data_IF_300832056577
#
_entry.id   IF_300832056577
#
_cell.length_a   1.000
_cell.length_b   1.000
_cell.length_c   1.000
_cell.angle_alpha   90.00
_cell.angle_beta   90.00
_cell.angle_gamma   90.00
#
_symmetry.space_group_name_H-M   'P 1'
#
loop_
_entity.id
_entity.type
_entity.pdbx_description
1 polymer ?
#
# COMPACT_ATOMS: atom_id res chain seq x y z
N UNK A 1 -5.05 7.73 -11.08
CA UNK A 1 -4.46 7.13 -9.81
C UNK A 1 -3.27 8.14 -9.26
N UNK A 2 -3.25 8.30 -7.75
CA UNK A 2 -2.36 9.42 -7.48
C UNK A 2 -1.14 8.86 -7.54
N UNK A 3 0.01 9.36 -8.51
CA UNK A 3 1.45 9.22 -8.54
C UNK A 3 1.58 9.11 -6.95
N UNK A 4 2.58 7.85 -6.44
CA UNK A 4 3.36 8.07 -5.08
C UNK A 4 4.66 8.96 -4.86
N UNK A 5 4.35 10.21 -4.69
CA UNK A 5 5.59 10.65 -3.98
C UNK A 5 6.86 10.69 -3.64
N UNK A 6 7.69 10.88 -3.82
CA UNK A 6 8.94 10.52 -3.22
C UNK A 6 9.31 10.28 -1.64
N UNK A 7 8.48 11.04 -1.40
CA UNK A 7 7.83 11.67 0.28
C UNK A 7 7.02 10.36 0.91
N UNK A 8 6.03 9.76 0.31
CA UNK A 8 5.13 8.91 0.43
C UNK A 8 5.60 7.63 0.39
N UNK A 9 6.78 7.37 -0.46
CA UNK A 9 7.91 6.17 -0.33
C UNK A 9 8.54 5.78 0.86
N UNK A 10 8.17 4.70 0.94
CA UNK A 10 9.13 3.81 2.23
C UNK A 10 10.40 3.90 1.49
N UNK A 11 11.42 3.39 2.43
CA UNK A 11 12.90 3.46 1.84
C UNK A 11 13.30 2.44 1.63
N UNK A 12 12.38 0.68 1.55
CA UNK A 12 12.55 -0.07 0.69
C UNK A 12 12.18 0.36 -0.74
N UNK A 13 10.98 1.03 -0.78
CA UNK A 13 10.00 1.44 -2.02
C UNK A 13 11.53 2.35 -3.23
N UNK A 14 11.88 3.59 -2.41
CA UNK A 14 13.23 4.42 -3.16
C UNK A 14 14.41 3.43 -3.55
N UNK A 15 14.86 2.64 -2.67
CA UNK A 15 15.62 1.61 -3.21
C UNK A 15 15.56 0.76 -4.22
N UNK A 16 14.42 -0.03 -4.16
CA UNK A 16 13.90 -0.58 -5.45
C UNK A 16 13.93 0.71 -6.84
N UNK A 17 13.54 1.70 -6.94
CA UNK A 17 13.41 2.89 -7.76
C UNK A 17 15.11 3.06 -8.22
N UNK A 18 16.01 3.13 -7.15
CA UNK A 18 17.36 3.20 -7.43
C UNK A 18 17.71 2.36 -8.20
N UNK A 19 17.30 0.61 -7.68
CA UNK A 19 18.06 -0.22 -7.94
C UNK A 19 17.63 -0.61 -9.75
N UNK A 20 16.32 0.11 -9.97
CA UNK A 20 15.89 -0.46 -11.64
C UNK A 20 16.70 0.55 -12.33
N UNK A 21 16.93 1.82 -11.65
CA UNK A 21 17.52 2.94 -12.81
C UNK A 21 19.11 2.36 -13.17
N UNK A 22 19.59 1.57 -12.04
CA UNK A 22 20.77 0.99 -12.28
C UNK A 22 21.21 -0.06 -12.97
N UNK A 23 19.62 -0.75 -13.15
CA UNK A 23 19.73 -1.93 -14.28
C UNK A 23 19.22 -1.15 -15.41
N UNK A 24 18.55 -0.37 -15.85
CA UNK A 24 18.22 0.30 -16.88
C UNK A 24 19.77 1.11 -17.64
N UNK A 25 20.39 1.76 -16.76
CA UNK A 25 21.71 2.19 -17.12
C UNK A 25 23.11 0.89 -17.68
N UNK A 26 22.78 0.28 -16.62
CA UNK A 26 23.80 -1.08 -17.06
C UNK A 26 23.30 -1.52 -18.55
N UNK A 27 21.77 -1.97 -18.43
CA UNK A 27 21.41 -2.17 -20.31
C UNK A 27 22.08 -1.40 -21.08
N UNK A 28 21.87 -0.41 -20.98
CA UNK A 28 21.95 0.93 -22.32
C UNK A 28 23.61 0.80 -22.32
N UNK A 29 24.36 0.35 -21.40
CA UNK A 29 26.11 0.56 -21.73
C UNK A 29 26.38 1.88 -21.50
N UNK A 30 25.51 2.88 -21.64
CA UNK A 30 25.94 4.39 -21.33
C UNK A 30 25.17 5.51 -20.18
N UNK A 31 25.25 6.12 -19.71
CA UNK A 31 24.52 7.07 -18.63
C UNK A 31 23.22 7.21 -19.42
N UNK A 32 22.04 7.50 -18.43
CA UNK A 32 20.77 8.01 -18.98
C UNK A 32 20.56 9.64 -19.17
N UNK A 33 20.37 10.46 -19.96
CA UNK A 33 19.77 11.72 -20.08
C UNK A 33 18.67 12.24 -19.66
N UNK A 34 18.67 13.32 -19.05
CA UNK A 34 17.71 13.33 -17.88
C UNK A 34 16.30 13.68 -18.32
N UNK A 35 16.07 13.26 -19.72
CA UNK A 35 15.10 13.40 -20.05
C UNK A 35 14.73 11.35 -20.14
N UNK A 36 15.22 10.70 -20.67
CA UNK A 36 15.25 8.97 -20.68
C UNK A 36 15.18 9.08 -18.59
N UNK A 37 15.92 9.41 -18.09
CA UNK A 37 15.78 8.91 -17.01
C UNK A 37 15.12 9.60 -15.72
N UNK A 38 13.85 10.65 -16.11
CA UNK A 38 12.84 10.96 -15.78
C UNK A 38 11.65 10.21 -16.44
N UNK A 39 11.56 9.54 -17.51
CA UNK A 39 10.30 8.77 -18.25
C UNK A 39 10.60 7.51 -17.49
N UNK A 40 11.82 6.69 -17.52
CA UNK A 40 12.09 5.88 -16.49
C UNK A 40 11.85 5.99 -14.78
N UNK A 41 12.03 7.21 -14.36
CA UNK A 41 11.39 7.49 -12.52
C UNK A 41 10.12 7.17 -12.96
N UNK A 42 9.01 7.83 -13.90
CA UNK A 42 7.92 8.17 -13.41
C UNK A 42 7.45 6.90 -13.76
N UNK A 43 7.81 5.77 -15.10
CA UNK A 43 7.25 4.53 -14.69
C UNK A 43 6.99 3.44 -14.02
N UNK A 44 8.30 3.91 -13.00
CA UNK A 44 8.63 2.84 -12.16
C UNK A 44 7.73 2.86 -11.02
N UNK A 45 7.84 4.53 -10.44
CA UNK A 45 6.96 5.23 -9.52
C UNK A 45 4.97 4.63 -9.62
N UNK A 46 4.75 4.71 -10.96
CA UNK A 46 3.46 4.45 -11.53
C UNK A 46 3.16 2.93 -11.34
N UNK A 47 4.77 1.89 -11.58
CA UNK A 47 4.57 0.46 -10.90
C UNK A 47 3.99 0.54 -9.93
N UNK A 48 5.11 1.01 -9.05
CA UNK A 48 5.16 0.97 -7.41
C UNK A 48 3.86 1.20 -6.69
N UNK A 49 3.48 2.51 -7.21
CA UNK A 49 2.05 3.35 -7.12
C UNK A 49 0.87 1.86 -7.31
N UNK A 50 0.65 1.67 -8.52
CA UNK A 50 -0.24 0.27 -8.69
C UNK A 50 -0.62 -0.44 -8.03
N UNK A 51 1.05 -1.27 -7.11
CA UNK A 51 1.22 -2.10 -6.67
C UNK A 51 0.93 -1.92 -5.20
N UNK A 52 1.06 -0.91 -4.49
CA UNK A 52 0.66 -0.01 -3.40
C UNK A 52 -0.86 -0.22 -3.33
N UNK A 53 -1.00 0.21 -4.50
CA UNK A 53 -2.86 0.91 -4.31
C UNK A 53 -3.41 -1.02 -4.29
N UNK A 54 -2.89 -2.01 -5.59
CA UNK A 54 -3.91 -3.30 -5.05
C UNK A 54 -3.66 -4.02 -3.68
N UNK A 55 -2.06 -3.50 -2.95
CA UNK A 55 -2.05 -4.11 -1.50
C UNK A 55 -3.20 -3.39 -0.61
N UNK A 56 -3.12 -2.17 -0.83
CA UNK A 56 -4.38 -1.70 0.05
C UNK A 56 -5.83 -2.29 -0.36
N UNK A 57 -5.86 -2.46 -1.33
CA UNK A 57 -7.48 -3.04 -1.90
C UNK A 57 -7.56 -4.25 -0.71
N UNK A 58 -6.58 -4.68 -1.20
CA UNK A 58 -6.76 -6.58 -0.58
C UNK A 58 -6.64 -6.62 1.27
N UNK A 59 -5.62 -5.42 1.49
CA UNK A 59 -5.90 -5.14 2.99
C UNK A 59 -7.20 -5.01 3.35
N UNK A 60 -7.53 -3.99 2.79
CA UNK A 60 -8.66 -3.55 3.36
C UNK A 60 -10.16 -4.43 2.77
N UNK A 61 -9.81 -5.50 2.17
CA UNK A 61 -10.83 -6.56 1.65
C UNK A 61 -11.11 -7.63 2.76
N UNK A 62 -9.57 -7.95 3.13
CA UNK A 62 -9.57 -8.95 3.92
C UNK A 62 -10.09 -8.88 5.48
N UNK A 63 -9.20 -7.39 6.23
CA UNK A 63 -10.48 -6.51 6.94
C UNK A 63 -11.81 -6.63 7.06
N UNK A 64 -12.70 -6.42 5.84
CA UNK A 64 -13.90 -6.78 5.74
C UNK A 64 -14.33 -7.59 6.00
N UNK A 65 -13.63 -8.83 5.71
CA UNK A 65 -14.19 -9.95 5.58
C UNK A 65 -13.58 -10.64 6.90
N UNK A 66 -12.92 -10.16 7.77
CA UNK A 66 -12.98 -10.47 9.36
C UNK A 66 -13.88 -9.90 10.33
N UNK A 67 -14.25 -8.48 9.55
CA UNK A 67 -15.49 -7.84 10.39
C UNK A 67 -16.49 -8.85 9.88
N UNK A 68 -16.92 -8.95 9.20
CA UNK A 68 -18.14 -10.13 8.66
C UNK A 68 -18.07 -11.42 9.26
N UNK A 69 -17.12 -11.94 9.61
CA UNK A 69 -16.75 -13.65 10.37
C UNK A 69 -18.33 -13.64 11.78
N UNK A 70 -18.96 -14.33 10.95
CA UNK A 70 -19.95 -14.89 12.16
C UNK A 70 -19.42 -15.38 13.42
N UNK A 71 -19.19 -14.99 14.66
CA UNK A 71 -18.80 -14.91 15.72
C UNK A 71 -20.07 -16.28 16.30
N UNK A 72 -19.80 -17.39 16.51
CA UNK A 72 -21.18 -18.23 17.58
C UNK A 72 -21.24 -17.26 18.65
N UNK A 73 -20.77 -16.86 19.07
CA UNK A 73 -21.63 -15.71 20.32
C UNK A 73 -22.73 -15.15 19.84
N UNK A 74 -23.58 -15.39 19.92
CA UNK A 74 -24.88 -14.68 20.17
C UNK A 74 -24.96 -13.62 21.15
N UNK A 75 -25.04 -12.40 20.25
CA UNK A 75 -24.79 -11.10 20.95
C UNK A 75 -25.79 -10.86 21.85
N UNK A 76 -25.80 -10.87 23.39
CA UNK A 76 -26.34 -10.24 24.71
C UNK A 76 -26.89 -9.40 24.90
N UNK A 77 -28.41 -9.22 24.64
CA UNK A 77 -28.69 -7.41 25.10
C UNK A 77 -28.60 -7.47 26.25
N UNK A 78 -28.90 -8.88 27.27
CA UNK A 78 -29.32 -8.15 28.63
C UNK A 78 -27.76 -8.56 29.88
N UNK A 79 -26.68 -9.08 28.63
CA UNK A 79 -25.11 -9.30 29.31
C UNK A 79 -24.66 -7.76 29.35
N UNK A 80 -25.18 -6.72 28.36
CA UNK A 80 -24.18 -5.57 28.15
C UNK A 80 -25.01 -4.26 28.55
N UNK A 81 -26.44 -4.37 29.50
CA UNK A 81 -27.33 -3.35 30.36
C UNK A 81 -26.46 -3.35 31.95
N UNK A 82 -25.54 -2.37 31.79
CA UNK A 82 -25.04 -2.11 33.18
C UNK A 82 -25.86 -1.91 34.22
N UNK A 83 -25.16 -2.33 35.44
CA UNK A 83 -26.03 -2.05 36.43
C UNK A 83 -26.73 -0.89 37.20
N UNK A 84 -26.35 0.14 36.19
CA UNK A 84 -27.24 1.48 36.91
C UNK A 84 -28.78 1.27 37.00
N UNK A 85 -29.19 0.80 38.43
CA UNK A 85 -30.25 1.08 38.43
C UNK A 85 -30.65 0.18 40.11
N UNK A 86 -29.88 0.82 40.98
CA UNK A 86 -31.01 -0.05 42.29
C UNK A 86 -30.59 1.46 42.61
N UNK A 87 -32.11 1.81 42.73
CA UNK A 87 -32.45 2.92 43.87
C UNK A 87 -32.65 2.46 45.42
#
# INVERSE_FOLDING_TARGET
MKKLTLQEMTDAQKMRVKTRIGQERKKLGRELTNAEMNKVKDSIITEISLEVEKATKKAQALKKKQKLAPSDETYSWSAKNHRSGYR
#
